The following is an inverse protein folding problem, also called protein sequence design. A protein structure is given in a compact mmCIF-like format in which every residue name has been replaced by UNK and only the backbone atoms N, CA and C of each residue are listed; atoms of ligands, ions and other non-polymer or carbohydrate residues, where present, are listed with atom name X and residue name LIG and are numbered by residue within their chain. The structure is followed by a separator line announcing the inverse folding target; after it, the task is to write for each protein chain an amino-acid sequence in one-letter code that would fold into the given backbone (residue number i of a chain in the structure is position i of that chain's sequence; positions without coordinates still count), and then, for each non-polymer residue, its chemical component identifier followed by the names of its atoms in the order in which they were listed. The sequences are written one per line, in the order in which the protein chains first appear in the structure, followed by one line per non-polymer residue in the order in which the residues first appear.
data_IF_101387939570
#
_entry.id   IF_101387939570
#
_cell.length_a   1.000
_cell.length_b   1.000
_cell.length_c   1.000
_cell.angle_alpha   90.00
_cell.angle_beta   90.00
_cell.angle_gamma   90.00
#
_symmetry.space_group_name_H-M   'P 1'
#
loop_
_entity.id
_entity.type
_entity.pdbx_description
1 polymer ?
#
# COMPACT_ATOMS: atom_id res chain seq x y z
N UNK A 1 4.20 19.18 -11.43
CA UNK A 1 2.82 18.20 -11.67
C UNK A 1 3.38 16.98 -11.71
N UNK A 2 4.06 16.32 -12.91
CA UNK A 2 4.05 14.87 -13.37
C UNK A 2 5.42 14.69 -11.89
N UNK A 3 6.37 15.14 -11.83
CA UNK A 3 7.52 14.95 -10.88
C UNK A 3 6.79 14.87 -9.34
N UNK A 4 6.00 15.56 -9.27
CA UNK A 4 5.28 15.12 -7.61
C UNK A 4 5.03 13.89 -7.24
N UNK A 5 3.82 13.72 -8.37
CA UNK A 5 3.27 11.84 -8.85
C UNK A 5 4.26 11.18 -8.47
N UNK A 6 5.25 11.05 -9.20
CA UNK A 6 6.35 9.99 -9.44
C UNK A 6 7.07 10.30 -7.73
N UNK A 7 7.09 11.56 -7.03
CA UNK A 7 7.90 11.53 -6.11
C UNK A 7 7.44 10.59 -4.72
N UNK A 8 5.79 11.01 -4.91
CA UNK A 8 4.76 10.58 -4.08
C UNK A 8 4.50 8.69 -4.29
N UNK A 9 4.88 8.76 -5.44
CA UNK A 9 4.34 7.09 -5.39
C UNK A 9 5.84 6.40 -5.42
N UNK A 10 7.26 6.96 -5.13
CA UNK A 10 8.22 6.42 -4.70
C UNK A 10 8.03 6.18 -3.09
N UNK A 11 8.14 7.56 -2.58
CA UNK A 11 7.35 7.29 -0.73
C UNK A 11 6.75 6.22 -0.42
N UNK A 12 5.18 6.12 -1.17
CA UNK A 12 4.54 4.87 -1.46
C UNK A 12 5.25 3.33 -1.13
N UNK A 13 5.92 3.32 -2.19
CA UNK A 13 6.65 2.02 -2.33
C UNK A 13 7.90 1.49 -1.22
N UNK A 14 8.50 2.97 -0.76
CA UNK A 14 9.65 2.75 -0.03
C UNK A 14 8.43 2.58 0.98
N UNK A 15 7.56 2.81 1.73
CA UNK A 15 6.66 2.82 2.96
C UNK A 15 6.27 1.07 2.91
N UNK A 16 5.30 0.44 2.01
CA UNK A 16 5.36 -0.60 1.20
C UNK A 16 6.38 -1.20 1.90
N UNK A 17 7.98 -0.98 1.17
CA UNK A 17 9.19 -2.24 1.23
C UNK A 17 9.66 -2.29 2.74
N UNK A 18 9.44 -1.18 3.43
CA UNK A 18 10.05 -0.99 4.92
C UNK A 18 8.74 -1.00 5.95
N UNK A 19 7.54 -1.86 5.58
CA UNK A 19 6.30 -1.78 5.87
C UNK A 19 6.05 -1.06 7.26
N UNK A 20 5.68 0.19 6.59
CA UNK A 20 5.84 1.67 7.47
C UNK A 20 3.91 1.65 7.09
N UNK A 21 3.53 1.43 7.90
CA UNK A 21 1.72 1.48 7.95
C UNK A 21 1.07 2.89 8.15
N UNK A 22 2.01 3.37 9.19
CA UNK A 22 1.35 4.84 9.33
C UNK A 22 1.99 5.61 8.01
N UNK A 23 3.35 5.43 7.53
CA UNK A 23 3.54 6.52 6.28
C UNK A 23 2.58 6.13 5.07
N UNK A 24 2.42 4.60 5.01
CA UNK A 24 1.62 4.23 3.86
C UNK A 24 -0.11 4.93 3.78
N UNK A 25 -0.58 4.67 4.79
CA UNK A 25 -2.06 4.79 5.24
C UNK A 25 -1.98 6.77 5.23
N UNK A 26 -0.97 7.72 5.66
CA UNK A 26 -1.30 9.02 5.43
C UNK A 26 -1.65 9.59 3.87
N UNK A 27 -0.50 8.09 3.00
CA UNK A 27 -0.41 8.67 1.44
C UNK A 27 -1.69 8.08 0.88
N UNK A 28 -2.44 6.98 1.58
CA UNK A 28 -3.88 6.82 0.60
C UNK A 28 -5.20 7.26 1.56
N UNK A 29 -6.11 7.25 0.44
CA UNK A 29 -7.12 7.94 1.00
C UNK A 29 -8.19 6.51 1.96
N UNK A 30 -8.70 6.83 3.07
CA UNK A 30 -9.43 6.06 3.69
C UNK A 30 -10.56 5.19 2.80
N UNK A 31 -10.58 5.77 2.18
CA UNK A 31 -11.84 4.70 1.30
C UNK A 31 -10.98 4.45 -0.26
N UNK A 32 -9.74 4.06 -0.43
CA UNK A 32 -8.76 4.00 -1.67
C UNK A 32 -9.74 2.30 -1.87
N UNK A 33 -9.76 2.09 -3.14
CA UNK A 33 -10.04 0.95 -3.84
C UNK A 33 -9.20 0.09 -3.99
N UNK A 34 -8.78 -1.28 -4.16
CA UNK A 34 -7.80 -1.79 -4.76
C UNK A 34 -8.20 -3.54 -5.40
N UNK A 35 -7.43 -3.73 -6.21
CA UNK A 35 -7.27 -5.15 -7.38
C UNK A 35 -6.23 -5.53 -6.99
N UNK A 36 -5.93 -6.65 -6.25
CA UNK A 36 -4.49 -7.33 -6.18
C UNK A 36 -4.95 -8.62 -6.16
N UNK A 37 -3.54 -9.68 -6.35
CA UNK A 37 -3.59 -10.80 -6.45
C UNK A 37 -4.54 -11.28 -4.87
N UNK A 38 -4.04 -10.53 -3.71
CA UNK A 38 -4.26 -11.16 -2.76
C UNK A 38 -5.43 -11.17 -2.27
N UNK A 39 -6.52 -10.12 -3.16
CA UNK A 39 -7.76 -9.82 -2.78
C UNK A 39 -8.80 -11.04 -3.88
N UNK A 40 -8.15 -11.76 -4.52
CA UNK A 40 -8.66 -13.19 -5.49
C UNK A 40 -9.90 -12.74 -6.28
N UNK A 41 -9.57 -11.26 -7.13
CA UNK A 41 -10.37 -11.02 -7.52
C UNK A 41 -11.77 -10.00 -7.66
N UNK A 42 -11.84 -10.08 -6.12
CA UNK A 42 -12.53 -9.18 -5.28
C UNK A 42 -11.94 -7.57 -5.30
N UNK A 43 -13.15 -6.30 -5.30
CA UNK A 43 -12.74 -5.23 -4.85
C UNK A 43 -12.84 -4.74 -3.86
N UNK A 44 -11.61 -4.62 -2.59
CA UNK A 44 -11.62 -4.04 -1.81
C UNK A 44 -11.56 -2.40 -1.58
N UNK A 45 -12.23 -2.66 -0.28
CA UNK A 45 -12.56 -0.47 0.12
C UNK A 45 -11.48 -0.29 1.15
N UNK A 46 -11.13 0.20 1.39
CA UNK A 46 -10.50 0.82 2.52
C UNK A 46 -8.98 0.66 2.96
N UNK A 47 -8.29 0.98 3.86
CA UNK A 47 -6.47 0.54 4.18
C UNK A 47 -6.32 -0.38 4.71
N UNK A 48 -6.99 -1.12 5.96
CA UNK A 48 -7.43 -1.47 7.43
C UNK A 48 -7.01 -3.52 6.24
N UNK A 49 -7.67 -3.91 4.96
CA UNK A 49 -7.02 -4.70 4.32
C UNK A 49 -5.71 -5.13 4.26
N UNK A 50 -5.02 -4.05 3.52
CA UNK A 50 -3.58 -4.15 3.87
C UNK A 50 -2.57 -4.27 4.89
N UNK A 51 -3.22 -3.84 6.25
CA UNK A 51 -2.44 -3.86 7.24
C UNK A 51 -1.81 -5.33 7.88
N UNK A 52 -2.67 -6.57 7.22
CA UNK A 52 -2.50 -7.69 7.87
C UNK A 52 -1.08 -7.87 7.15
N UNK A 53 -0.70 -7.38 5.94
CA UNK A 53 0.28 -7.90 4.90
C UNK A 53 1.55 -6.71 5.55
N UNK A 54 1.59 -5.87 6.15
CA UNK A 54 2.05 -5.02 6.62
C UNK A 54 2.79 -5.58 8.29
N UNK A 55 1.49 -6.40 9.12
CA UNK A 55 1.66 -6.57 10.11
C UNK A 55 2.95 -7.83 9.96
N UNK A 56 2.78 -8.78 8.77
CA UNK A 56 2.17 -10.66 9.26
C UNK A 56 3.13 -10.67 7.33
N UNK A 57 2.95 -9.83 6.77
CA UNK A 57 3.96 -10.53 5.42
C UNK A 57 4.52 -10.44 5.25
N UNK A 58 5.83 -11.45 5.01
CA UNK A 58 6.84 -12.29 4.63
C UNK A 58 7.87 -11.08 3.84
N UNK A 59 8.99 -10.65 4.01
CA UNK A 59 9.29 -9.63 2.98
C UNK A 59 9.80 -10.71 1.88
N UNK A 60 9.31 -11.06 0.59
CA UNK A 60 9.61 -11.21 -0.69
C UNK A 60 11.05 -10.72 -0.80
N UNK A 61 12.34 -11.96 -0.05
CA UNK A 61 13.66 -11.84 -0.40
C UNK A 61 13.51 -12.22 -2.08
N UNK A 62 13.30 -11.71 -3.16
CA UNK A 62 13.84 -12.11 -4.41
C UNK A 62 14.98 -10.59 -4.66
#
# INVERSE_FOLDING_TARGET
QKQEIVRVTQQLLDAISCKDFDVYTKLCDPAMTCFEPEALGNLIEGVEFHRFYFDYGEIILE
#
